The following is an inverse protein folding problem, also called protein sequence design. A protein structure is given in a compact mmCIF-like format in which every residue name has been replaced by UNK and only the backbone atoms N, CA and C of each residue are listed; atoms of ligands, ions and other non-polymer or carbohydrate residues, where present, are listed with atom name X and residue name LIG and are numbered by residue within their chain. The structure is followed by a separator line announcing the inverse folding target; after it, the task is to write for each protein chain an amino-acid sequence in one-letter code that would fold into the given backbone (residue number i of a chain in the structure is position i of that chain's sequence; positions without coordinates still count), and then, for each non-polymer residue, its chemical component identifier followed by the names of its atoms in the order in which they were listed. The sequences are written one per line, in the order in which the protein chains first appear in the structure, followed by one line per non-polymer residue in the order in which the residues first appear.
data_IF_068804315035
#
_entry.id   IF_068804315035
#
_cell.length_a   1.000
_cell.length_b   1.000
_cell.length_c   1.000
_cell.angle_alpha   90.00
_cell.angle_beta   90.00
_cell.angle_gamma   90.00
#
_symmetry.space_group_name_H-M   'P 1'
#
loop_
_entity.id
_entity.type
_entity.pdbx_description
1 polymer ?
#
# COMPACT_ATOMS: atom_id res chain seq x y z
N UNK A 1 -0.25 24.11 12.39
CA UNK A 1 0.79 23.74 12.82
C UNK A 1 1.03 22.40 11.24
N UNK A 2 2.07 22.84 10.18
CA UNK A 2 1.87 22.62 9.14
C UNK A 2 3.31 21.38 8.94
N UNK A 3 3.02 20.32 9.66
CA UNK A 3 3.84 19.39 10.30
C UNK A 3 4.13 18.38 8.47
N UNK A 4 3.06 18.56 7.65
CA UNK A 4 3.84 17.90 6.48
C UNK A 4 4.12 18.98 5.39
N UNK A 5 3.88 20.18 5.23
CA UNK A 5 5.19 20.85 4.91
C UNK A 5 6.33 20.87 5.42
N UNK A 6 6.62 20.98 6.50
CA UNK A 6 7.80 20.86 7.58
C UNK A 6 8.72 20.02 6.96
N UNK A 7 8.02 18.46 6.79
CA UNK A 7 9.12 17.25 6.53
C UNK A 7 8.83 17.50 4.82
N UNK A 8 7.84 17.76 3.94
CA UNK A 8 8.05 18.11 2.69
C UNK A 8 9.41 19.06 2.65
N UNK A 9 9.74 19.70 3.21
CA UNK A 9 11.26 21.13 3.14
C UNK A 9 11.90 20.12 3.86
N UNK A 10 11.93 19.32 4.90
CA UNK A 10 13.41 18.91 5.42
C UNK A 10 13.58 17.66 4.34
N UNK A 11 12.34 17.03 3.58
CA UNK A 11 13.28 15.94 2.55
C UNK A 11 14.00 17.00 1.12
N UNK A 12 13.21 17.94 0.79
CA UNK A 12 13.89 18.78 0.25
C UNK A 12 15.17 19.09 0.07
N UNK A 13 15.73 19.68 1.36
CA UNK A 13 16.92 20.10 1.88
C UNK A 13 18.07 18.74 1.79
N UNK A 14 17.36 17.49 1.91
CA UNK A 14 18.28 16.32 1.96
C UNK A 14 19.20 16.23 0.50
N UNK A 15 20.63 15.89 0.52
CA UNK A 15 21.68 15.82 -0.38
C UNK A 15 21.16 14.20 -0.84
N UNK A 16 21.53 14.09 -2.62
CA UNK A 16 21.17 13.03 -3.26
C UNK A 16 21.37 11.86 -2.46
N UNK A 17 22.65 11.48 -1.44
CA UNK A 17 22.56 10.37 -0.90
C UNK A 17 21.72 10.05 0.16
N UNK A 18 21.70 11.06 1.05
CA UNK A 18 20.68 11.21 1.84
C UNK A 18 19.25 10.60 1.43
N UNK A 19 18.60 11.67 0.59
CA UNK A 19 17.21 11.24 -0.06
C UNK A 19 17.02 9.83 -0.85
N UNK A 20 18.68 9.35 -1.54
CA UNK A 20 18.28 7.94 -1.73
C UNK A 20 18.04 6.89 -0.62
N UNK A 21 18.79 6.64 0.51
CA UNK A 21 19.06 5.95 2.20
C UNK A 21 17.47 6.03 2.40
N UNK A 22 16.63 7.32 1.94
CA UNK A 22 15.28 8.14 2.53
C UNK A 22 14.08 7.02 2.02
N UNK A 23 14.13 7.20 0.54
CA UNK A 23 13.20 6.22 -0.18
C UNK A 23 13.61 5.05 0.24
N UNK A 24 15.03 4.22 0.27
CA UNK A 24 14.75 3.03 0.26
C UNK A 24 14.17 2.50 1.80
N UNK A 25 14.39 3.59 2.80
CA UNK A 25 13.70 3.39 4.13
C UNK A 25 12.00 3.54 3.97
N UNK A 26 11.68 4.70 3.46
CA UNK A 26 10.46 5.09 3.06
C UNK A 26 9.43 3.65 2.49
N UNK A 27 10.19 3.36 1.42
CA UNK A 27 9.70 1.76 0.95
C UNK A 27 9.00 0.84 1.66
N UNK A 28 9.93 0.62 2.88
CA UNK A 28 9.95 -0.10 3.90
C UNK A 28 8.76 -0.39 4.07
N UNK A 29 9.08 1.11 5.12
CA UNK A 29 7.68 2.12 6.33
C UNK A 29 6.17 1.56 5.42
N UNK A 30 6.71 1.90 4.36
CA UNK A 30 4.77 2.60 3.48
C UNK A 30 5.02 0.43 3.15
N UNK A 31 5.53 -0.04 2.82
CA UNK A 31 4.97 -1.58 2.70
C UNK A 31 4.64 -2.30 4.26
N UNK A 32 5.55 -1.72 5.00
CA UNK A 32 4.64 -2.29 6.54
C UNK A 32 3.51 -1.95 7.11
N UNK A 33 3.01 -0.52 6.66
CA UNK A 33 2.18 0.31 7.11
C UNK A 33 1.06 -0.98 5.60
N UNK A 34 1.19 -0.71 4.72
CA UNK A 34 0.35 -1.65 3.80
C UNK A 34 0.08 -3.13 4.45
N UNK A 35 0.72 -3.77 4.50
CA UNK A 35 1.10 -5.01 5.30
C UNK A 35 0.16 -5.34 6.17
N UNK A 36 0.46 -4.05 7.49
CA UNK A 36 -0.89 -3.94 8.26
C UNK A 36 -2.14 -3.81 8.08
N UNK A 37 -2.53 -2.62 7.26
CA UNK A 37 -4.05 -2.33 6.74
C UNK A 37 -4.26 -3.67 5.65
N UNK A 38 -3.57 -4.59 5.07
CA UNK A 38 -4.15 -6.08 4.32
C UNK A 38 -4.48 -6.72 6.08
N UNK A 39 -3.87 -7.05 6.71
CA UNK A 39 -4.30 -8.02 7.84
C UNK A 39 -5.59 -7.51 8.33
N UNK A 40 -5.70 -6.38 8.59
CA UNK A 40 -7.24 -5.83 8.87
C UNK A 40 -8.44 -6.30 8.54
N UNK A 41 -7.94 -5.62 6.99
CA UNK A 41 -9.00 -5.63 6.00
C UNK A 41 -9.39 -7.48 5.94
N UNK A 42 -8.47 -8.27 6.12
CA UNK A 42 -8.24 -9.82 5.74
C UNK A 42 -9.63 -10.35 7.25
N UNK A 43 -8.87 -9.63 8.44
CA UNK A 43 -9.60 -9.79 10.05
C UNK A 43 -10.91 -9.01 10.06
N UNK A 44 -11.34 -8.49 9.04
CA UNK A 44 -12.58 -7.65 8.89
C UNK A 44 -13.56 -8.36 8.11
N UNK A 45 -12.70 -9.77 7.29
CA UNK A 45 -13.26 -10.45 6.38
C UNK A 45 -14.07 -9.47 5.32
N UNK A 46 -13.20 -8.66 4.63
CA UNK A 46 -13.63 -7.80 3.22
C UNK A 46 -13.03 -8.21 2.62
N UNK A 47 -12.22 -9.49 2.41
CA UNK A 47 -11.55 -10.06 1.30
C UNK A 47 -12.39 -11.13 1.15
N UNK A 48 -13.52 -11.68 1.65
CA UNK A 48 -14.34 -12.73 1.61
C UNK A 48 -15.41 -12.42 0.33
N UNK A 49 -15.74 -10.75 0.41
CA UNK A 49 -16.96 -10.43 -0.48
C UNK A 49 -16.25 -10.47 -1.47
N UNK A 50 -15.04 -9.81 -1.67
CA UNK A 50 -14.20 -10.08 -2.86
C UNK A 50 -14.21 -11.39 -3.78
N UNK A 51 -13.52 -12.55 -2.75
CA UNK A 51 -13.50 -13.69 -3.07
C UNK A 51 -15.01 -14.59 -3.58
N UNK A 52 -15.81 -14.08 -3.04
CA UNK A 52 -17.21 -14.33 -3.51
C UNK A 52 -17.64 -14.06 -4.74
N UNK A 53 -17.33 -12.63 -5.40
CA UNK A 53 -17.44 -12.07 -6.30
C UNK A 53 -16.66 -12.72 -7.74
N UNK A 54 -15.75 -12.98 -7.24
CA UNK A 54 -14.21 -13.66 -7.90
C UNK A 54 -14.71 -14.77 -8.52
N UNK A 55 -15.42 -16.15 -7.57
CA UNK A 55 -15.91 -17.05 -8.01
C UNK A 55 -16.78 -16.96 -8.43
N UNK A 56 -18.49 -16.31 -8.68
CA UNK A 56 -19.18 -16.00 -9.35
C UNK A 56 -18.85 -15.35 -10.83
N UNK A 57 -17.70 -14.86 -11.08
CA UNK A 57 -16.85 -14.38 -11.98
C UNK A 57 -16.88 -15.20 -12.93
N UNK A 58 -15.75 -15.83 -11.79
CA UNK A 58 -15.56 -17.14 -12.81
C UNK A 58 -16.54 -18.31 -13.21
N UNK A 59 -17.26 -18.57 -12.39
CA UNK A 59 -18.73 -19.13 -13.02
C UNK A 59 -19.65 -18.89 -14.17
N UNK A 60 -19.38 -17.54 -14.36
CA UNK A 60 -20.17 -16.52 -15.34
C UNK A 60 -19.07 -16.67 -16.74
N UNK A 61 -18.23 -17.05 -16.49
CA UNK A 61 -17.32 -17.19 -17.85
C UNK A 61 -16.67 -15.83 -18.24
N UNK A 62 -16.78 -14.77 -16.41
CA UNK A 62 -16.00 -13.23 -17.49
C UNK A 62 -14.64 -13.51 -16.63
N UNK A 63 -14.18 -14.38 -16.32
CA UNK A 63 -12.56 -14.07 -16.26
C UNK A 63 -12.01 -14.58 -17.59
N UNK A 64 -10.69 -13.95 -17.96
CA UNK A 64 -9.94 -14.51 -18.99
C UNK A 64 -8.65 -14.87 -18.17
N UNK A 65 -8.30 -15.83 -18.81
CA UNK A 65 -6.82 -16.47 -18.63
C UNK A 65 -5.61 -15.76 -18.01
N UNK A 66 -5.43 -15.96 -17.24
CA UNK A 66 -3.76 -14.75 -16.26
C UNK A 66 -2.69 -15.18 -17.75
#
# INVERSE_FOLDING_TARGET
MNSLQEIESAISKLFADELAAFRVWFAEFDAELWDRQFEEDVAASCLDELAARARQHLQEGRCTDL
#
